data_IF_772592321178
#
_entry.id   IF_772592321178
#
_cell.length_a   1.000
_cell.length_b   1.000
_cell.length_c   1.000
_cell.angle_alpha   90.00
_cell.angle_beta   90.00
_cell.angle_gamma   90.00
#
_symmetry.space_group_name_H-M   'P 1'
#
loop_
_entity.id
_entity.type
_entity.pdbx_description
1 polymer ?
#
# COMPACT_ATOMS: atom_id res chain seq x y z
N UNK A 1 -9.11 -10.92 -21.09
CA UNK A 1 -7.90 -9.85 -20.78
C UNK A 1 -8.42 -9.46 -19.54
N UNK A 2 -7.18 -10.14 -18.23
CA UNK A 2 -7.75 -9.85 -16.82
C UNK A 2 -5.76 -9.17 -16.70
N UNK A 3 -6.50 -7.63 -15.68
CA UNK A 3 -4.94 -6.61 -15.37
C UNK A 3 -4.42 -7.45 -14.64
N UNK A 4 -3.22 -6.99 -15.30
CA UNK A 4 -1.52 -7.30 -14.49
C UNK A 4 -1.61 -7.14 -13.30
N UNK A 5 -1.21 -8.30 -12.28
CA UNK A 5 -1.44 -8.30 -11.08
C UNK A 5 -2.72 -8.50 -10.27
N UNK A 6 -3.34 -8.77 -10.96
CA UNK A 6 -5.29 -9.27 -10.45
C UNK A 6 -5.36 -10.76 -11.30
N UNK A 7 -5.13 -11.59 -10.30
CA UNK A 7 -5.32 -13.69 -10.15
C UNK A 7 -5.93 -14.07 -9.18
N UNK A 8 -7.02 -15.14 -9.42
CA UNK A 8 -7.20 -16.02 -8.53
C UNK A 8 -6.22 -16.31 -7.02
N UNK A 9 -4.83 -16.22 -7.37
CA UNK A 9 -4.14 -16.35 -6.18
C UNK A 9 -4.10 -14.99 -5.65
N UNK A 10 -4.19 -14.27 -5.54
CA UNK A 10 -4.32 -12.65 -5.05
C UNK A 10 -5.72 -12.08 -4.94
N UNK A 11 -6.80 -12.24 -5.52
CA UNK A 11 -8.17 -11.90 -4.78
C UNK A 11 -8.87 -12.52 -3.99
N UNK A 12 -9.50 -12.25 -2.73
CA UNK A 12 -10.17 -12.44 -1.96
C UNK A 12 -11.59 -12.63 -2.42
N UNK A 13 -12.33 -11.61 -2.93
CA UNK A 13 -13.73 -11.16 -3.68
C UNK A 13 -13.52 -10.91 -5.02
N UNK A 14 -14.48 -12.03 -6.20
CA UNK A 14 -13.98 -11.70 -7.47
C UNK A 14 -15.56 -11.18 -7.94
N UNK A 15 -16.39 -10.54 -7.15
CA UNK A 15 -17.56 -9.91 -7.47
C UNK A 15 -17.27 -8.39 -8.07
N UNK A 16 -17.62 -7.96 -9.14
CA UNK A 16 -17.21 -6.77 -9.56
C UNK A 16 -17.31 -5.35 -8.92
N UNK A 17 -17.87 -5.41 -7.58
CA UNK A 17 -18.14 -4.16 -6.92
C UNK A 17 -17.28 -4.18 -5.58
N UNK A 18 -16.59 -5.41 -5.67
CA UNK A 18 -15.37 -5.60 -5.04
C UNK A 18 -13.68 -4.88 -4.84
N UNK A 19 -13.83 -3.86 -6.53
CA UNK A 19 -12.86 -3.56 -7.48
C UNK A 19 -13.38 -2.22 -6.74
N UNK A 20 -12.75 -1.61 -6.15
CA UNK A 20 -12.81 0.34 -6.44
C UNK A 20 -11.35 0.96 -7.67
N UNK A 21 -11.59 1.09 -8.45
CA UNK A 21 -10.83 2.51 -9.34
C UNK A 21 -11.08 3.71 -9.17
N UNK A 22 -9.81 4.19 -9.00
CA UNK A 22 -9.96 5.83 -9.07
C UNK A 22 -8.83 6.28 -10.38
N UNK A 23 -9.41 7.32 -11.02
CA UNK A 23 -8.59 7.19 -12.50
C UNK A 23 -8.58 8.48 -12.70
N UNK A 24 -7.22 8.92 -13.59
CA UNK A 24 -6.37 10.35 -13.45
C UNK A 24 -7.43 11.28 -13.86
N UNK A 25 -7.49 12.14 -14.25
CA UNK A 25 -7.84 13.28 -14.12
C UNK A 25 -7.75 13.27 -16.26
N UNK A 26 -6.91 12.90 -16.89
CA UNK A 26 -6.64 12.66 -18.30
C UNK A 26 -6.82 11.22 -18.58
N UNK A 27 -7.19 10.36 -17.92
CA UNK A 27 -7.89 9.06 -17.83
C UNK A 27 -6.72 8.02 -18.46
N UNK A 28 -4.76 8.73 -18.18
CA UNK A 28 -4.24 7.94 -18.69
C UNK A 28 -3.76 7.13 -17.58
N UNK A 29 -4.26 7.13 -16.23
CA UNK A 29 -3.77 6.75 -15.10
C UNK A 29 -4.76 6.14 -14.33
N UNK A 30 -4.92 4.37 -13.62
CA UNK A 30 -5.94 3.99 -13.04
C UNK A 30 -5.03 3.33 -11.94
N UNK A 31 -5.55 4.07 -10.50
CA UNK A 31 -5.42 2.88 -9.48
C UNK A 31 -6.30 1.53 -9.35
N UNK A 32 -6.26 0.25 -9.01
CA UNK A 32 -7.12 -0.39 -8.42
C UNK A 32 -7.67 -0.86 -7.19
N UNK A 33 -8.31 -0.73 -6.08
CA UNK A 33 -7.93 -1.30 -4.85
C UNK A 33 -9.15 -2.68 -5.11
N UNK A 34 -8.31 -3.88 -4.20
CA UNK A 34 -9.61 -4.78 -4.11
C UNK A 34 -8.72 -5.82 -2.98
N UNK A 35 -9.61 -6.36 -2.04
CA UNK A 35 -9.22 -7.26 -0.92
C UNK A 35 -8.24 -8.47 -1.46
N UNK A 36 -7.21 -8.59 -1.07
CA UNK A 36 -6.41 -9.47 -1.33
C UNK A 36 -6.69 -11.05 -0.08
N UNK A 37 -6.55 -10.57 0.96
CA UNK A 37 -7.54 -11.26 2.25
C UNK A 37 -8.29 -10.52 3.06
N UNK A 38 -8.81 -10.77 4.48
CA UNK A 38 -10.11 -10.39 4.94
C UNK A 38 -9.58 -9.11 5.36
N UNK A 39 -8.67 -8.68 5.97
CA UNK A 39 -8.27 -7.57 6.01
C UNK A 39 -6.84 -6.77 5.63
N UNK A 40 -6.49 -7.13 4.14
CA UNK A 40 -5.57 -6.83 3.54
C UNK A 40 -6.06 -6.55 1.92
N UNK A 41 -5.97 -5.40 1.88
CA UNK A 41 -5.97 -4.57 0.52
C UNK A 41 -4.97 -4.27 0.03
N UNK A 42 -5.07 -4.63 -1.37
CA UNK A 42 -3.74 -4.73 -2.43
C UNK A 42 -4.48 -3.08 -3.59
N UNK A 43 -3.51 -2.64 -3.45
CA UNK A 43 -3.36 -1.12 -4.53
C UNK A 43 -2.57 -1.78 -5.53
N UNK A 44 -2.97 -1.44 -6.98
CA UNK A 44 -1.73 -1.96 -8.13
C UNK A 44 -2.48 -0.29 -8.66
N UNK A 45 -1.60 0.28 -9.02
CA UNK A 45 -1.33 1.30 -10.43
C UNK A 45 -1.11 1.13 -11.38
N UNK A 46 -2.00 1.13 -12.42
CA UNK A 46 -1.99 1.30 -14.11
C UNK A 46 -1.43 2.37 -14.73
N UNK A 47 -0.59 2.14 -15.66
CA UNK A 47 -0.42 3.17 -17.18
C UNK A 47 -2.05 2.52 -18.08
N UNK A 48 -2.73 3.60 -18.58
CA UNK A 48 -3.73 3.01 -19.91
C UNK A 48 -3.07 4.22 -20.85
N UNK A 49 -2.90 2.95 -21.75
CA UNK A 49 -2.66 3.45 -23.19
C UNK A 49 -3.72 2.91 -23.86
N UNK A 50 -4.16 3.31 -25.49
CA UNK A 50 -5.09 2.81 -26.43
C UNK A 50 -4.80 1.44 -26.26
N UNK A 51 -3.89 0.68 -26.13
CA UNK A 51 -3.97 -1.24 -26.21
C UNK A 51 -3.86 -1.77 -24.89
N UNK A 52 -3.91 -1.14 -23.85
CA UNK A 52 -4.24 -1.84 -22.90
C UNK A 52 -3.91 -0.78 -21.81
N UNK A 53 -4.30 -1.67 -20.15
CA UNK A 53 -3.46 -1.00 -18.80
C UNK A 53 -2.16 -2.06 -18.43
N UNK A 54 -1.17 -1.09 -18.36
CA UNK A 54 -0.05 -1.80 -17.75
C UNK A 54 0.40 -1.85 -16.17
N UNK A 55 0.75 -2.52 -15.68
CA UNK A 55 1.58 -2.15 -14.23
C UNK A 55 2.38 -1.19 -14.45
N UNK A 56 2.70 -0.47 -13.33
CA UNK A 56 2.92 0.77 -12.83
C UNK A 56 3.52 -0.18 -11.50
N UNK A 57 5.43 0.18 -10.89
CA UNK A 57 5.47 -0.67 -9.96
C UNK A 57 5.33 0.86 -9.03
N UNK A 58 4.36 0.18 -7.88
CA UNK A 58 3.52 1.08 -6.75
C UNK A 58 4.22 1.42 -6.21
N UNK A 59 4.07 2.73 -4.99
CA UNK A 59 5.25 3.04 -4.05
C UNK A 59 5.12 2.31 -2.97
N UNK A 60 5.85 1.11 -2.17
CA UNK A 60 6.44 1.23 -1.05
C UNK A 60 6.82 1.95 0.14
N UNK A 61 5.74 2.58 0.70
CA UNK A 61 6.48 4.10 1.85
C UNK A 61 7.07 3.44 2.81
N UNK A 62 7.07 2.04 3.53
CA UNK A 62 7.31 0.89 4.35
C UNK A 62 8.56 0.46 3.87
N UNK A 63 8.44 0.66 2.41
CA UNK A 63 10.18 -0.21 2.29
C UNK A 63 11.22 1.10 2.10
N UNK A 64 10.51 1.96 1.84
CA UNK A 64 11.82 3.31 1.37
C UNK A 64 11.80 3.44 3.11
N UNK A 65 10.63 3.63 3.88
CA UNK A 65 11.03 4.17 5.34
C UNK A 65 12.32 2.83 6.07
N UNK A 66 11.82 1.89 6.02
CA UNK A 66 12.77 0.73 6.43
C UNK A 66 13.87 -0.03 5.96
N UNK A 67 14.30 0.63 4.41
CA UNK A 67 14.83 -0.24 3.60
C UNK A 67 14.27 -1.88 2.92
N UNK A 68 13.67 -2.52 3.65
CA UNK A 68 12.88 -3.82 3.40
C UNK A 68 11.54 -3.91 3.20
N UNK A 69 11.02 -4.64 2.56
CA UNK A 69 9.91 -4.99 2.51
C UNK A 69 9.28 -5.80 3.01
N UNK A 70 7.96 -5.89 3.62
CA UNK A 70 7.08 -7.07 4.29
C UNK A 70 6.27 -7.50 3.41
N UNK A 71 6.66 -8.82 2.73
CA UNK A 71 5.28 -9.48 2.13
C UNK A 71 3.89 -9.47 2.95
N UNK A 72 3.09 -8.84 2.34
CA UNK A 72 1.47 -8.60 2.73
C UNK A 72 0.84 -10.21 3.46
N UNK A 73 1.83 -11.27 2.77
CA UNK A 73 0.98 -12.84 2.98
C UNK A 73 2.09 -13.91 3.28
N UNK A 74 3.22 -13.26 3.37
CA UNK A 74 4.16 -14.50 3.34
C UNK A 74 5.02 -14.25 4.64
N UNK A 75 5.46 -12.51 5.08
CA UNK A 75 6.47 -12.35 5.67
C UNK A 75 5.57 -11.65 6.98
N UNK A 76 6.23 -12.18 8.23
CA UNK A 76 5.43 -12.07 9.25
C UNK A 76 3.78 -12.05 9.49
N UNK A 77 2.95 -11.89 10.77
CA UNK A 77 1.34 -12.06 10.58
C UNK A 77 1.16 -10.63 10.45
N UNK A 78 1.08 -10.45 9.06
CA UNK A 78 0.18 -8.97 8.90
C UNK A 78 -1.36 -9.25 9.11
N UNK A 79 -2.04 -8.46 9.97
CA UNK A 79 -3.26 -8.27 10.39
C UNK A 79 -3.95 -7.29 9.98
N UNK A 80 -3.98 -6.52 9.06
CA UNK A 80 -4.26 -5.32 8.37
C UNK A 80 -2.89 -4.62 7.49
N UNK A 81 -3.66 -4.08 6.02
CA UNK A 81 -3.39 -3.30 5.37
C UNK A 81 -4.07 -2.53 4.58
N UNK A 82 -4.20 -0.89 4.45
CA UNK A 82 -5.05 -0.42 3.84
C UNK A 82 -4.11 0.53 3.21
N UNK A 83 -3.88 0.20 2.01
CA UNK A 83 -3.35 1.63 1.05
C UNK A 83 -4.32 2.34 0.28
N UNK A 84 -4.53 3.27 0.26
CA UNK A 84 -5.15 4.40 -0.23
C UNK A 84 -4.51 5.77 -1.36
N UNK A 85 -5.27 5.92 -2.47
CA UNK A 85 -4.30 6.80 -3.27
C UNK A 85 -5.38 7.98 -3.99
N UNK A 86 -5.38 9.20 -3.51
CA UNK A 86 -5.99 10.34 -4.42
C UNK A 86 -5.74 11.05 -5.20
N UNK A 87 -6.27 11.11 -6.23
CA UNK A 87 -5.36 12.07 -7.63
C UNK A 87 -5.49 13.61 -7.21
N UNK A 88 -4.62 13.92 -7.68
CA UNK A 88 -4.63 15.51 -6.93
C UNK A 88 -4.38 16.60 -8.55
N UNK A 89 -3.46 15.59 -9.29
CA UNK A 89 -3.48 16.29 -11.01
C UNK A 89 -3.47 14.48 -12.15
N UNK A 90 -3.25 15.02 -13.27
CA UNK A 90 -3.01 13.84 -14.03
C UNK A 90 -1.93 13.22 -13.81
N UNK A 91 -0.73 13.27 -12.96
CA UNK A 91 0.04 12.72 -12.64
C UNK A 91 0.61 13.26 -11.38
N UNK A 92 -0.05 13.54 -10.23
CA UNK A 92 0.24 13.98 -8.59
C UNK A 92 -1.13 13.18 -8.35
N UNK A 93 -0.50 12.39 -7.40
CA UNK A 93 -1.52 11.79 -6.16
C UNK A 93 -0.63 12.14 -4.98
N UNK A 94 -1.32 11.99 -3.87
CA UNK A 94 -1.43 11.45 -2.46
C UNK A 94 -1.71 10.21 -1.99
N UNK A 95 -0.27 9.48 -1.61
CA UNK A 95 -0.75 8.38 -1.00
C UNK A 95 -0.87 7.84 0.27
N UNK A 96 -1.52 7.15 0.80
CA UNK A 96 -1.43 6.75 2.10
C UNK A 96 -2.03 4.84 2.24
N UNK A 97 -0.71 5.06 3.75
CA UNK A 97 -0.34 3.31 3.43
C UNK A 97 -0.50 3.09 5.04
N UNK A 98 -1.07 2.17 5.58
CA UNK A 98 -1.33 1.78 6.92
C UNK A 98 -1.52 0.59 6.82
N UNK A 99 -0.31 -0.22 7.98
CA UNK A 99 -0.54 -1.54 8.10
C UNK A 99 -0.07 -1.99 9.77
N UNK A 100 -0.85 -2.84 9.91
CA UNK A 100 -0.74 -3.88 11.67
C UNK A 100 0.18 -5.02 10.93
N UNK A 101 1.02 -5.44 11.43
CA UNK A 101 1.79 -6.63 11.63
C UNK A 101 2.11 -7.04 13.27
N UNK A 102 2.73 -8.22 13.29
CA UNK A 102 2.95 -8.62 14.31
C UNK A 102 4.17 -9.38 14.01
N UNK A 103 5.36 -8.96 14.82
CA UNK A 103 6.84 -9.30 14.51
C UNK A 103 7.34 -9.79 15.82
N UNK A 104 8.59 -10.63 16.15
CA UNK A 104 9.48 -10.49 17.26
C UNK A 104 10.68 -9.75 16.58
N UNK A 105 10.39 -8.25 16.16
CA UNK A 105 11.58 -7.70 16.31
C UNK A 105 11.22 -5.97 16.51
N UNK A 106 11.30 -5.73 18.08
CA UNK A 106 11.42 -4.55 18.82
C UNK A 106 12.02 -3.34 18.06
N UNK A 107 13.04 -3.74 17.44
CA UNK A 107 14.35 -2.89 17.36
C UNK A 107 13.99 -2.35 15.50
N UNK A 108 12.75 -2.98 14.45
CA UNK A 108 12.17 -2.09 13.75
C UNK A 108 11.17 -0.95 13.79
N UNK A 109 10.54 -0.77 15.24
CA UNK A 109 9.52 0.48 15.65
C UNK A 109 10.82 1.10 15.47
N UNK A 110 11.77 1.13 16.60
CA UNK A 110 12.21 2.27 16.79
C UNK A 110 12.52 3.26 15.06
N UNK A 111 13.27 1.93 14.26
CA UNK A 111 13.77 2.47 13.22
C UNK A 111 12.58 3.19 12.63
N UNK A 112 11.24 2.45 12.55
CA UNK A 112 10.48 3.57 11.75
C UNK A 112 9.75 5.20 12.63
N UNK A 113 10.48 5.37 13.59
CA UNK A 113 10.46 6.51 14.20
C UNK A 113 9.22 6.77 14.16
N UNK A 114 8.21 7.76 13.75
CA UNK A 114 7.57 8.47 13.93
C UNK A 114 5.93 7.87 13.13
N UNK A 115 6.90 6.96 12.03
CA UNK A 115 5.66 6.36 11.65
C UNK A 115 5.46 5.02 12.17
N UNK A 116 5.85 4.79 13.27
CA UNK A 116 5.58 3.69 13.54
C UNK A 116 5.32 3.66 15.23
N UNK A 117 4.77 2.87 15.20
CA UNK A 117 4.03 2.30 17.03
C UNK A 117 4.03 0.86 17.37
N UNK A 118 4.85 0.94 18.51
CA UNK A 118 4.94 -0.94 18.97
C UNK A 118 4.07 -0.96 20.58
N UNK A 119 3.29 -1.97 20.21
CA UNK A 119 3.10 -2.77 21.56
C UNK A 119 3.02 -3.96 21.64
N UNK A 120 3.97 -3.95 22.98
CA UNK A 120 4.20 -5.28 23.62
C UNK A 120 2.76 -6.18 23.44
N UNK A 121 2.86 -7.76 23.66
CA UNK A 121 1.68 -8.48 23.66
C UNK A 121 1.97 -9.39 24.52
N UNK A 122 1.25 -10.35 25.41
CA UNK A 122 1.85 -11.26 26.45
C UNK A 122 2.88 -12.32 26.45
N UNK A 123 2.48 -12.19 25.32
CA UNK A 123 3.36 -13.77 24.24
C UNK A 123 5.09 -13.26 24.21
N UNK A 124 5.04 -12.22 24.43
CA UNK A 124 6.73 -11.59 24.18
C UNK A 124 6.55 -10.93 22.89
N UNK A 125 5.62 -11.38 21.94
CA UNK A 125 5.64 -11.05 20.26
C UNK A 125 5.25 -8.91 20.60
N UNK A 126 5.71 -8.36 19.04
CA UNK A 126 5.36 -6.82 19.44
C UNK A 126 4.08 -6.74 18.02
N UNK A 127 3.03 -6.25 18.39
CA UNK A 127 2.61 -5.58 17.54
C UNK A 127 2.74 -4.06 16.78
N UNK A 128 3.04 -4.12 15.45
CA UNK A 128 3.54 -2.93 14.89
C UNK A 128 2.80 -2.45 14.22
N UNK A 129 2.30 -0.91 14.15
CA UNK A 129 1.57 -0.09 13.42
C UNK A 129 2.63 0.66 12.77
N UNK A 130 2.15 0.65 11.08
CA UNK A 130 2.82 1.54 10.51
C UNK A 130 1.69 2.48 9.91
N UNK A 131 2.17 3.33 9.87
CA UNK A 131 1.36 4.77 9.43
C UNK A 131 2.01 5.52 8.49
N UNK A 132 2.14 5.72 7.10
CA UNK A 132 2.70 6.58 6.01
C UNK A 132 1.66 8.00 5.62
N UNK A 133 1.73 8.99 5.04
CA UNK A 133 1.62 9.23 4.02
C UNK A 133 2.27 10.04 3.03
N UNK A 134 2.71 10.35 1.82
CA UNK A 134 3.27 11.09 0.65
C UNK A 134 2.84 11.25 -0.33
N UNK A 135 2.93 12.76 -1.02
CA UNK A 135 2.65 12.95 -2.03
C UNK A 135 3.66 12.31 -3.07
N UNK A 136 2.98 11.79 -4.38
CA UNK A 136 3.88 11.31 -5.47
C UNK A 136 3.23 11.83 -7.07
N UNK A 137 4.62 11.10 -7.76
CA UNK A 137 4.57 12.48 -9.02
C UNK A 137 5.16 10.88 -9.84
N UNK A 138 3.89 10.71 -11.29
CA UNK A 138 4.37 9.32 -12.08
C UNK A 138 5.26 10.58 -12.81
N UNK A 139 6.57 9.93 -13.33
CA UNK A 139 7.27 10.71 -14.21
C UNK A 139 7.03 10.62 -15.71
N UNK A 140 7.67 10.80 -16.78
CA UNK A 140 7.77 10.49 -18.13
C UNK A 140 7.97 9.27 -18.66
N UNK A 141 8.77 8.67 -17.93
CA UNK A 141 9.33 7.38 -17.90
C UNK A 141 8.51 6.19 -17.19
N UNK A 142 7.98 6.21 -16.76
CA UNK A 142 7.25 5.53 -16.31
C UNK A 142 7.20 5.24 -14.63
N UNK A 143 8.28 5.89 -14.14
CA UNK A 143 8.90 5.73 -12.49
C UNK A 143 7.91 6.58 -11.99
N UNK A 144 7.66 6.18 -10.39
CA UNK A 144 7.76 7.32 -9.33
C UNK A 144 8.33 8.11 -8.76
N UNK A 145 8.32 9.11 -8.79
CA UNK A 145 8.79 10.06 -7.26
C UNK A 145 8.02 10.25 -6.41
N UNK A 146 8.56 9.59 -5.43
CA UNK A 146 7.70 10.19 -3.67
C UNK A 146 8.37 11.19 -3.02
N UNK A 147 7.55 11.58 -2.39
CA UNK A 147 7.95 12.84 -1.70
C UNK A 147 8.42 12.34 -0.15
N UNK A 148 9.29 13.14 0.59
CA UNK A 148 9.24 12.69 1.91
C UNK A 148 8.19 11.93 2.48
N UNK A 149 7.93 10.89 3.29
CA UNK A 149 7.47 9.78 4.00
C UNK A 149 6.49 11.01 5.28
N UNK A 150 5.17 11.08 5.73
CA UNK A 150 5.23 11.89 6.86
C UNK A 150 3.84 10.94 7.27
N UNK A 151 4.74 10.91 8.88
CA UNK A 151 2.86 9.93 10.02
C UNK A 151 2.27 10.73 9.63
N UNK A 152 1.38 8.85 9.12
CA UNK A 152 -0.26 9.05 8.80
C UNK A 152 -1.42 9.04 10.18
N UNK A 153 -2.04 8.73 10.14
CA UNK A 153 -3.22 8.27 11.54
C UNK A 153 -2.99 6.88 12.13
N UNK A 154 -2.96 6.77 13.31
CA UNK A 154 -2.70 5.57 13.65
C UNK A 154 -3.99 4.94 14.60
N UNK A 155 -4.43 3.63 14.73
CA UNK A 155 -5.30 3.53 15.21
C UNK A 155 -5.75 3.45 16.71
N UNK A 156 -6.08 3.32 17.83
CA UNK A 156 -6.31 2.76 18.84
C UNK A 156 -6.57 0.98 18.62
N UNK A 157 -5.43 0.37 19.41
CA UNK A 157 -5.27 -1.39 18.87
C UNK A 157 -6.54 -1.34 19.93
N UNK A 158 -7.90 -2.38 20.07
CA UNK A 158 -8.24 -3.19 21.16
C UNK A 158 -8.04 -4.41 21.92
#
# INVERSE_FOLDING_TARGET
>A
MTLDNVNDDNILDTAPDAFHAAWSADSRYVAVTFRSERHIVTLNLYAVDGRGARLVDAPDLFRDATGRSIDRKTDGDMRTSVPALTWQAPRRFHLTDYRVFVLDDTALADKLGPLGKATAMKDGRTTIQFSAEADGELLPDGRIRMGKPRAGQFEELE
#
